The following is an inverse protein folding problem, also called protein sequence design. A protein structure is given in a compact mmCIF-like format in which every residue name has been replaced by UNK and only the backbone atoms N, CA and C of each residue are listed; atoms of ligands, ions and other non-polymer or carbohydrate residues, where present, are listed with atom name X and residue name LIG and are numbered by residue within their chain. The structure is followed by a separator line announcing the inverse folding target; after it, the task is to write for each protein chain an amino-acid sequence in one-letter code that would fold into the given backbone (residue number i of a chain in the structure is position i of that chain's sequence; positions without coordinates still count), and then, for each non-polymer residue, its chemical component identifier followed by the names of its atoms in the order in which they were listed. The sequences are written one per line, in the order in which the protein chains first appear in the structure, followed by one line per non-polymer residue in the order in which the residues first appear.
data_IF_687783435969
#
_entry.id   IF_687783435969
#
_cell.length_a   1.000
_cell.length_b   1.000
_cell.length_c   1.000
_cell.angle_alpha   90.00
_cell.angle_beta   90.00
_cell.angle_gamma   90.00
#
_symmetry.space_group_name_H-M   'P 1'
#
loop_
_entity.id
_entity.type
_entity.pdbx_description
1 polymer ?
#
# COMPACT_ATOMS: atom_id res chain seq x y z
N UNK A 1 -37.08 1.29 18.21
CA UNK A 1 -36.79 0.13 17.67
C UNK A 1 -36.17 0.28 15.90
N UNK A 2 -34.80 -0.11 16.22
CA UNK A 2 -33.93 -0.28 15.31
C UNK A 2 -33.42 -1.68 14.98
N UNK A 3 -34.32 -2.30 14.13
CA UNK A 3 -34.15 -3.72 13.33
C UNK A 3 -32.37 -3.60 12.65
N UNK A 4 -31.87 -4.05 13.39
CA UNK A 4 -29.96 -4.92 12.79
C UNK A 4 -30.09 -5.31 11.11
N UNK A 5 -30.00 -4.63 10.13
CA UNK A 5 -29.73 -5.40 8.77
C UNK A 5 -28.06 -6.05 8.97
N UNK A 6 -28.64 -7.40 9.57
CA UNK A 6 -27.57 -8.15 9.32
C UNK A 6 -27.62 -9.44 7.96
N UNK A 7 -27.66 -8.57 7.09
CA UNK A 7 -27.33 -9.40 5.43
C UNK A 7 -26.31 -9.63 4.78
N UNK A 8 -25.22 -10.09 5.50
CA UNK A 8 -23.90 -10.37 4.62
C UNK A 8 -24.22 -11.59 4.92
N UNK A 9 -24.19 -12.24 2.99
CA UNK A 9 -24.28 -13.75 2.73
C UNK A 9 -23.02 -14.22 3.24
N UNK A 10 -23.68 -15.56 3.93
CA UNK A 10 -22.61 -16.28 4.91
C UNK A 10 -21.41 -17.14 3.34
N UNK A 11 -20.64 -16.78 3.63
CA UNK A 11 -19.49 -17.67 2.37
C UNK A 11 -19.37 -19.14 3.69
N UNK A 12 -19.72 -20.24 2.98
CA UNK A 12 -20.12 -21.28 3.23
C UNK A 12 -18.50 -21.56 4.01
N UNK A 13 -18.44 -21.65 5.55
CA UNK A 13 -17.20 -21.36 6.10
C UNK A 13 -16.61 -23.18 5.95
N UNK A 14 -17.14 -23.53 5.63
CA UNK A 14 -17.34 -25.50 5.55
C UNK A 14 -15.98 -26.02 4.72
N UNK A 15 -15.02 -25.54 4.02
CA UNK A 15 -14.19 -25.49 3.45
C UNK A 15 -13.10 -24.83 4.10
N UNK A 16 -13.17 -24.10 5.15
CA UNK A 16 -11.77 -23.56 5.52
C UNK A 16 -10.75 -24.41 6.93
N UNK A 17 -12.37 -24.94 7.49
CA UNK A 17 -11.79 -25.86 9.01
C UNK A 17 -10.79 -27.20 8.83
N UNK A 18 -10.84 -27.40 7.22
CA UNK A 18 -9.79 -28.36 6.91
C UNK A 18 -7.79 -27.98 6.65
N UNK A 19 -8.14 -26.56 6.87
CA UNK A 19 -6.33 -25.84 6.35
C UNK A 19 -6.06 -25.49 7.64
N UNK A 20 -6.80 -25.56 9.13
CA UNK A 20 -6.05 -25.02 10.72
C UNK A 20 -5.14 -26.06 10.95
N UNK A 21 -5.15 -27.69 10.37
CA UNK A 21 -4.41 -28.35 10.73
C UNK A 21 -3.02 -29.05 10.29
N UNK A 22 -2.22 -27.65 9.24
CA UNK A 22 -0.85 -27.57 8.06
C UNK A 22 -0.30 -26.52 8.74
N UNK A 23 -0.56 -26.30 9.33
CA UNK A 23 0.41 -25.06 9.95
C UNK A 23 1.90 -25.27 10.50
N UNK A 24 1.90 -26.91 10.95
CA UNK A 24 2.71 -27.23 11.77
C UNK A 24 4.37 -28.69 10.50
N UNK A 25 3.88 -28.27 9.46
CA UNK A 25 4.92 -28.74 8.42
C UNK A 25 5.60 -27.89 7.27
N UNK A 26 5.95 -26.97 8.03
CA UNK A 26 6.87 -25.91 6.73
C UNK A 26 8.25 -26.15 7.18
N UNK A 27 8.48 -27.27 7.72
CA UNK A 27 9.72 -26.97 7.39
C UNK A 27 10.91 -28.12 7.10
N UNK A 28 10.55 -28.57 5.87
CA UNK A 28 11.36 -29.24 5.12
C UNK A 28 10.87 -29.26 3.42
N UNK A 29 11.34 -28.83 3.13
CA UNK A 29 11.60 -28.97 1.83
C UNK A 29 12.00 -27.68 0.78
N UNK A 30 13.19 -27.05 1.21
CA UNK A 30 13.77 -26.29 -0.12
C UNK A 30 14.49 -27.13 -0.64
N UNK A 31 14.75 -27.32 -1.99
CA UNK A 31 15.55 -28.45 -2.35
C UNK A 31 16.85 -27.29 -3.16
N UNK A 32 16.74 -26.18 -2.97
CA UNK A 32 17.85 -25.28 -2.87
C UNK A 32 17.95 -24.57 -1.53
N UNK A 33 19.22 -23.89 -1.61
CA UNK A 33 19.71 -23.35 -0.37
C UNK A 33 19.25 -21.82 -0.76
N UNK A 34 18.39 -21.38 0.46
CA UNK A 34 17.88 -20.00 0.48
C UNK A 34 19.14 -19.11 0.25
N UNK A 35 19.12 -17.97 -0.56
CA UNK A 35 19.98 -17.37 -1.08
C UNK A 35 19.28 -15.72 -0.99
N UNK A 36 18.05 -15.29 -1.22
CA UNK A 36 17.69 -13.80 -0.87
C UNK A 36 16.48 -14.26 0.08
N UNK A 37 16.82 -12.90 0.86
CA UNK A 37 15.53 -12.08 1.90
C UNK A 37 14.80 -10.59 1.22
N UNK A 38 13.48 -11.07 1.42
CA UNK A 38 12.71 -9.31 1.21
C UNK A 38 12.06 -8.83 2.10
N UNK A 39 12.24 -7.67 2.49
CA UNK A 39 11.58 -7.38 3.42
C UNK A 39 10.56 -6.55 2.41
N UNK A 40 9.35 -6.30 2.63
CA UNK A 40 7.95 -5.16 2.45
C UNK A 40 6.81 -4.93 2.80
N UNK A 41 6.50 -3.98 2.31
CA UNK A 41 4.76 -3.76 3.03
C UNK A 41 3.28 -4.82 3.00
N UNK A 42 2.69 -4.69 3.17
CA UNK A 42 1.70 -5.40 3.39
C UNK A 42 0.59 -5.03 2.33
N UNK A 43 0.88 -4.32 0.63
CA UNK A 43 -0.69 -4.05 0.41
C UNK A 43 -0.94 -4.63 -1.60
N UNK A 44 -1.15 -4.32 -2.09
CA UNK A 44 -1.11 -4.59 -3.55
C UNK A 44 0.19 -4.48 -4.32
N UNK A 45 1.31 -3.67 -3.63
CA UNK A 45 2.29 -3.29 -4.36
C UNK A 45 3.34 -4.54 -3.87
N UNK A 46 3.39 -4.36 -2.82
CA UNK A 46 4.57 -5.68 -1.73
C UNK A 46 3.97 -6.84 -2.61
N UNK A 47 2.70 -7.25 -3.23
CA UNK A 47 2.40 -8.80 -3.87
C UNK A 47 3.07 -8.10 -5.15
N UNK A 48 2.56 -7.22 -6.27
CA UNK A 48 3.78 -6.87 -7.12
C UNK A 48 4.72 -7.30 -6.87
N UNK A 49 5.25 -6.33 -5.95
CA UNK A 49 6.69 -7.02 -6.00
C UNK A 49 7.59 -8.50 -5.43
N UNK A 50 6.41 -9.05 -4.84
CA UNK A 50 6.60 -10.83 -4.60
C UNK A 50 6.17 -11.89 -6.03
N UNK A 51 5.55 -11.16 -6.40
CA UNK A 51 5.17 -11.85 -7.86
C UNK A 51 7.06 -11.83 -8.88
N UNK A 52 7.07 -10.37 -8.94
CA UNK A 52 8.38 -10.35 -9.67
C UNK A 52 9.55 -11.39 -9.05
N UNK A 53 9.61 -11.33 -7.63
CA UNK A 53 10.96 -12.16 -7.34
C UNK A 53 10.92 -13.41 -7.14
N UNK A 54 9.57 -14.06 -7.17
CA UNK A 54 8.99 -15.26 -7.00
C UNK A 54 9.58 -15.67 -8.83
N UNK A 55 9.51 -14.73 -9.73
CA UNK A 55 9.66 -14.96 -10.88
C UNK A 55 11.54 -15.11 -11.66
N UNK A 56 12.06 -14.32 -10.50
CA UNK A 56 13.59 -14.01 -10.98
C UNK A 56 14.77 -14.62 -9.76
N UNK A 57 14.43 -14.60 -8.42
CA UNK A 57 15.11 -15.00 -7.42
C UNK A 57 14.95 -16.30 -6.89
N UNK A 58 13.85 -17.30 -7.02
CA UNK A 58 13.99 -18.22 -5.98
C UNK A 58 14.85 -19.11 -5.93
N UNK A 59 15.03 -19.61 -4.32
CA UNK A 59 13.68 -19.20 -3.62
C UNK A 59 14.14 -18.00 -2.13
N UNK A 60 12.49 -17.28 -2.08
CA UNK A 60 13.21 -16.20 -1.64
C UNK A 60 12.82 -16.09 -0.12
N UNK A 61 12.81 -15.73 1.16
CA UNK A 61 12.29 -15.77 1.99
C UNK A 61 11.75 -14.04 2.49
N UNK A 62 10.24 -14.28 3.21
CA UNK A 62 9.47 -13.17 2.98
C UNK A 62 9.83 -12.37 4.25
N UNK A 63 9.97 -10.96 4.75
CA UNK A 63 9.17 -10.73 5.62
C UNK A 63 8.34 -8.95 5.56
N UNK A 64 7.28 -9.23 6.07
CA UNK A 64 6.03 -8.30 5.59
C UNK A 64 5.99 -7.22 6.86
N UNK A 65 6.00 -6.21 6.73
CA UNK A 65 5.88 -5.51 7.65
C UNK A 65 4.91 -3.63 7.46
N UNK A 66 4.47 -3.43 8.79
CA UNK A 66 3.28 -1.96 8.52
C UNK A 66 4.77 -1.15 9.16
N UNK A 67 4.24 0.05 8.73
CA UNK A 67 4.99 1.42 9.29
C UNK A 67 5.33 1.05 10.84
N UNK A 68 4.65 0.51 11.89
CA UNK A 68 4.29 0.77 13.09
C UNK A 68 5.37 0.22 13.39
N UNK A 69 5.74 -1.33 12.67
CA UNK A 69 6.74 -2.28 12.97
C UNK A 69 7.71 -2.41 12.42
N UNK A 70 8.23 -1.48 11.42
CA UNK A 70 9.09 -1.34 10.65
C UNK A 70 10.42 -1.79 11.33
N UNK A 71 10.97 -1.09 12.12
CA UNK A 71 12.26 -1.03 13.04
C UNK A 71 12.33 -2.75 13.76
N UNK A 72 11.47 -3.35 14.22
CA UNK A 72 11.25 -4.73 15.01
C UNK A 72 11.49 -5.67 13.65
N UNK A 73 11.07 -5.43 11.95
CA UNK A 73 11.06 -6.17 10.93
C UNK A 73 12.42 -6.24 10.52
N UNK A 74 13.05 -4.80 10.51
CA UNK A 74 14.80 -4.92 9.93
C UNK A 74 15.30 -5.69 11.21
N UNK A 75 15.33 -5.90 12.52
CA UNK A 75 15.90 -6.57 13.33
C UNK A 75 15.48 -7.61 13.35
N UNK A 76 14.64 -8.31 12.76
CA UNK A 76 13.86 -9.82 12.72
C UNK A 76 14.53 -10.07 11.74
N UNK A 77 14.62 -9.17 10.08
CA UNK A 77 15.43 -9.63 9.43
C UNK A 77 16.82 -10.12 9.39
N UNK A 78 17.37 -8.89 10.14
CA UNK A 78 18.65 -8.61 10.55
C UNK A 78 19.23 -10.17 11.23
N UNK A 79 18.69 -10.36 12.14
CA UNK A 79 19.18 -11.78 12.89
C UNK A 79 18.76 -12.87 11.86
N UNK A 80 17.54 -13.00 11.53
CA UNK A 80 17.71 -14.44 10.34
C UNK A 80 18.60 -14.10 9.37
N UNK A 81 19.18 -13.26 8.41
CA UNK A 81 20.17 -13.24 7.57
C UNK A 81 21.75 -13.66 8.51
N UNK A 82 21.88 -13.60 9.82
CA UNK A 82 23.21 -13.38 10.30
C UNK A 82 23.11 -15.30 10.63
N UNK A 83 21.55 -15.89 11.42
CA UNK A 83 21.64 -17.26 11.95
C UNK A 83 21.69 -18.05 10.26
N UNK A 84 21.32 -18.03 9.52
CA UNK A 84 20.97 -18.02 8.12
C UNK A 84 22.39 -18.27 7.09
N UNK A 85 22.99 -17.51 7.10
CA UNK A 85 24.19 -16.68 6.68
C UNK A 85 24.08 -16.24 5.02
N UNK A 86 22.82 -15.68 5.25
CA UNK A 86 22.36 -14.79 4.03
C UNK A 86 22.72 -13.27 4.00
N UNK A 87 23.66 -13.02 2.68
CA UNK A 87 24.15 -11.84 2.78
C UNK A 87 23.01 -10.55 1.37
N UNK A 88 21.98 -11.61 0.79
CA UNK A 88 21.36 -11.09 -0.44
C UNK A 88 20.07 -11.15 0.53
N UNK A 89 19.94 -9.24 0.05
CA UNK A 89 18.99 -8.91 0.44
C UNK A 89 18.27 -7.44 -0.31
N UNK A 90 16.24 -7.65 -0.26
CA UNK A 90 16.29 -6.72 -0.76
C UNK A 90 15.02 -6.33 -0.10
N UNK A 91 14.67 -4.68 -0.15
CA UNK A 91 13.83 -4.07 0.58
C UNK A 91 12.94 -3.62 -0.47
N UNK A 92 11.76 -3.84 -0.91
CA UNK A 92 10.96 -3.29 -1.41
C UNK A 92 9.85 -2.38 -1.08
N UNK A 93 9.40 -1.41 -1.75
CA UNK A 93 7.75 -0.73 -1.25
C UNK A 93 7.47 -0.57 0.38
N UNK A 94 8.49 0.32 0.83
CA UNK A 94 8.82 0.68 2.09
C UNK A 94 9.45 1.31 2.69
N UNK A 95 8.72 3.12 3.26
CA UNK A 95 9.08 3.86 3.62
C UNK A 95 10.12 3.89 4.74
N UNK A 96 11.20 4.15 4.60
CA UNK A 96 12.28 4.30 5.43
C UNK A 96 12.88 5.07 6.00
N UNK A 97 12.19 6.06 5.43
CA UNK A 97 12.44 7.82 6.75
C UNK A 97 12.68 8.00 7.53
N UNK A 98 12.24 6.46 8.76
CA UNK A 98 12.47 7.19 10.36
C UNK A 98 13.71 5.56 10.47
N UNK A 99 14.51 4.74 9.35
CA UNK A 99 14.97 3.41 10.09
C UNK A 99 16.71 4.03 9.29
N UNK A 100 17.37 5.23 8.96
CA UNK A 100 18.00 5.59 8.38
C UNK A 100 19.23 4.15 8.86
N UNK A 101 19.47 4.63 10.17
CA UNK A 101 20.56 4.30 10.83
C UNK A 101 20.31 2.50 11.42
N UNK A 102 18.98 1.98 11.38
CA UNK A 102 18.97 0.30 11.22
C UNK A 102 19.42 -0.13 9.68
N UNK A 103 19.18 0.68 8.86
CA UNK A 103 20.01 0.54 7.67
C UNK A 103 21.38 0.12 7.44
N UNK A 104 22.08 1.64 7.63
CA UNK A 104 23.15 1.71 8.24
C UNK A 104 24.14 0.49 9.26
N UNK A 105 23.01 -0.03 9.67
CA UNK A 105 23.35 -1.76 11.11
C UNK A 105 23.56 -2.35 9.93
N UNK A 106 22.34 -3.10 9.58
CA UNK A 106 21.99 -4.04 8.53
C UNK A 106 22.93 -4.15 7.55
N UNK A 107 23.57 -3.02 6.77
CA UNK A 107 24.55 -3.35 5.91
C UNK A 107 25.86 -3.94 6.17
N UNK A 108 26.40 -3.06 7.42
CA UNK A 108 27.57 -3.49 8.35
C UNK A 108 27.59 -5.02 8.78
N UNK A 109 26.05 -5.67 9.16
CA UNK A 109 26.03 -6.73 9.43
C UNK A 109 26.19 -7.35 8.15
N UNK A 110 25.40 -7.29 7.10
CA UNK A 110 25.42 -8.42 5.64
C UNK A 110 26.75 -8.03 5.27
N UNK A 111 27.96 -7.14 5.43
CA UNK A 111 29.01 -7.09 5.52
C UNK A 111 30.12 -8.28 5.91
N UNK A 112 29.59 -8.27 7.26
CA UNK A 112 30.24 -9.31 8.21
C UNK A 112 29.86 -10.73 7.87
N UNK A 113 28.74 -11.03 7.25
CA UNK A 113 28.55 -12.22 6.52
C UNK A 113 29.01 -12.73 5.22
N UNK A 114 28.80 -11.49 4.73
CA UNK A 114 29.69 -11.81 3.43
C UNK A 114 30.67 -10.69 3.18
N UNK A 115 31.84 -10.14 2.56
CA UNK A 115 32.50 -9.12 1.52
C UNK A 115 31.04 -9.18 0.54
N UNK A 116 31.11 -9.84 -0.16
CA UNK A 116 30.02 -9.37 -1.55
C UNK A 116 28.63 -9.95 -1.40
N UNK A 117 28.60 -9.34 -0.45
CA UNK A 117 26.74 -9.12 0.06
C UNK A 117 25.46 -8.15 -1.11
N UNK A 118 24.96 -8.26 -1.38
CA UNK A 118 24.38 -8.07 -2.29
C UNK A 118 22.94 -7.27 -1.31
N UNK A 119 22.85 -5.95 -0.99
CA UNK A 119 21.82 -5.20 -1.04
C UNK A 119 21.25 -4.34 -1.53
N UNK A 120 19.79 -4.41 -1.47
CA UNK A 120 19.53 -3.38 -2.88
C UNK A 120 17.91 -2.74 -2.31
N UNK A 121 17.58 -1.39 -2.59
CA UNK A 121 16.25 -1.03 -2.27
C UNK A 121 15.13 -0.33 -3.55
N UNK A 122 13.86 -1.15 -3.68
CA UNK A 122 13.18 -0.63 -4.65
C UNK A 122 11.74 0.28 -4.07
N UNK A 123 12.57 1.10 -4.33
CA UNK A 123 11.14 1.92 -3.56
C UNK A 123 10.84 3.47 -4.05
N UNK A 124 9.45 3.97 -3.90
CA UNK A 124 8.88 5.67 -4.41
C UNK A 124 7.99 6.26 -3.52
N UNK A 125 8.76 5.59 -1.82
CA UNK A 125 8.48 7.09 -0.98
C UNK A 125 9.22 8.29 -1.30
N UNK A 126 9.09 9.11 -0.62
CA UNK A 126 9.64 10.35 -0.70
C UNK A 126 10.84 10.20 0.76
N UNK A 127 12.07 10.71 0.22
CA UNK A 127 12.84 10.98 1.34
C UNK A 127 13.61 11.99 1.50
N UNK A 128 14.08 12.72 2.53
CA UNK A 128 15.25 13.84 2.41
C UNK A 128 16.30 13.72 1.92
N UNK A 129 16.62 14.62 1.14
CA UNK A 129 18.23 14.64 0.21
C UNK A 129 19.28 14.04 1.34
N UNK A 130 19.53 14.30 2.42
CA UNK A 130 20.55 13.38 3.05
C UNK A 130 19.93 12.25 3.75
N UNK A 131 19.43 11.41 3.36
CA UNK A 131 18.85 10.27 3.87
C UNK A 131 19.71 9.17 3.50
N UNK A 132 20.05 9.15 2.32
CA UNK A 132 20.52 8.19 1.76
C UNK A 132 22.56 8.02 2.17
N UNK A 133 22.57 9.37 2.72
CA UNK A 133 24.27 9.68 3.08
C UNK A 133 24.41 8.46 4.20
N UNK A 134 25.40 7.36 3.72
CA UNK A 134 26.26 6.28 4.34
C UNK A 134 25.66 4.86 4.27
N UNK A 135 24.27 4.84 3.50
CA UNK A 135 23.84 3.25 3.22
C UNK A 135 24.75 3.81 1.43
N UNK A 136 24.74 1.93 1.89
CA UNK A 136 25.49 1.70 0.43
C UNK A 136 24.95 0.56 -0.65
N UNK A 137 23.61 0.88 -0.09
CA UNK A 137 22.74 -0.31 -0.81
C UNK A 137 22.44 0.11 -2.28
N UNK A 138 22.82 -0.93 -3.49
CA UNK A 138 22.13 -0.21 -4.26
C UNK A 138 20.43 0.34 -4.60
N UNK A 139 20.31 1.55 -4.71
CA UNK A 139 19.38 2.29 -4.52
C UNK A 139 18.45 2.76 -5.97
N UNK A 140 17.04 1.89 -6.13
CA UNK A 140 16.08 2.10 -7.19
C UNK A 140 15.37 2.94 -6.91
N UNK A 141 15.11 3.87 -6.57
CA UNK A 141 14.23 4.76 -6.21
C UNK A 141 13.59 5.60 -7.24
N UNK A 142 12.59 5.83 -7.32
CA UNK A 142 11.47 6.70 -8.42
C UNK A 142 10.33 6.81 -8.14
N UNK A 143 10.10 8.01 -7.70
CA UNK A 143 8.30 8.59 -7.10
C UNK A 143 7.40 8.05 -8.35
N UNK A 144 7.70 8.28 -9.85
CA UNK A 144 7.10 8.46 -11.07
C UNK A 144 6.23 6.67 -10.50
N UNK A 145 6.57 5.78 -10.59
CA UNK A 145 6.41 4.62 -10.67
C UNK A 145 6.49 3.58 -8.87
N UNK A 146 5.28 2.66 -9.43
CA UNK A 146 5.47 1.98 -8.23
C UNK A 146 6.31 1.31 -7.82
N UNK A 147 6.77 0.63 -6.57
CA UNK A 147 8.15 -0.36 -6.37
C UNK A 147 7.78 -1.60 -7.28
N UNK A 148 7.07 -2.06 -6.98
CA UNK A 148 6.66 -3.50 -8.18
C UNK A 148 6.68 -3.09 -9.34
N UNK A 149 6.30 -1.96 -10.37
CA UNK A 149 6.85 -1.53 -11.66
C UNK A 149 8.61 -1.23 -11.74
N UNK A 150 9.06 -0.93 -10.45
CA UNK A 150 10.45 -0.50 -10.47
C UNK A 150 11.74 -1.88 -10.52
N UNK A 151 10.99 -2.77 -10.26
CA UNK A 151 11.27 -4.03 -9.74
C UNK A 151 11.21 -4.94 -10.87
N UNK A 152 10.11 -4.66 -12.06
CA UNK A 152 9.74 -5.28 -12.95
C UNK A 152 10.71 -4.68 -13.78
N UNK A 153 10.81 -3.74 -13.43
CA UNK A 153 11.70 -3.31 -15.11
C UNK A 153 13.17 -3.24 -15.17
N UNK A 154 13.50 -3.25 -13.64
CA UNK A 154 15.22 -4.08 -13.22
C UNK A 154 15.41 -5.40 -13.84
N UNK A 155 14.21 -6.33 -13.62
CA UNK A 155 14.28 -7.49 -13.80
C UNK A 155 14.15 -8.17 -15.16
N UNK A 156 13.11 -7.56 -16.36
CA UNK A 156 12.49 -7.77 -17.59
C UNK A 156 13.44 -7.16 -18.41
N UNK A 157 14.77 -7.16 -18.23
CA UNK A 157 15.60 -6.60 -19.78
C UNK A 157 16.05 -7.46 -20.68
N UNK A 158 15.13 -9.04 -20.36
CA UNK A 158 15.03 -9.77 -21.53
C UNK A 158 13.66 -10.02 -21.98
N UNK A 159 12.84 -9.23 -21.96
CA UNK A 159 10.92 -9.31 -21.71
C UNK A 159 10.47 -10.34 -21.43
N UNK A 160 11.26 -11.23 -20.12
CA UNK A 160 10.81 -12.79 -19.56
C UNK A 160 9.85 -12.82 -19.06
N UNK A 161 9.20 -11.17 -18.27
CA UNK A 161 8.25 -11.39 -16.98
C UNK A 161 7.14 -10.81 -18.26
N UNK A 162 7.17 -10.74 -19.44
CA UNK A 162 6.39 -9.57 -20.33
C UNK A 162 4.45 -10.35 -19.66
N UNK A 163 4.43 -11.31 -19.50
CA UNK A 163 3.28 -12.30 -19.51
C UNK A 163 3.06 -11.67 -18.05
N UNK A 164 3.08 -10.72 -17.02
CA UNK A 164 2.78 -10.55 -16.14
C UNK A 164 2.82 -8.56 -16.06
N UNK A 165 3.20 -8.17 -17.31
CA UNK A 165 3.12 -6.63 -17.46
C UNK A 165 1.57 -5.59 -17.23
N UNK A 166 0.71 -6.48 -17.51
CA UNK A 166 -0.44 -6.18 -17.51
C UNK A 166 -0.94 -5.89 -15.82
N UNK A 167 -0.56 -7.17 -15.14
CA UNK A 167 -0.72 -7.15 -13.69
C UNK A 167 0.36 -6.02 -13.38
N UNK A 168 1.08 -5.95 -13.43
CA UNK A 168 2.23 -5.03 -12.72
C UNK A 168 1.62 -3.68 -13.35
N UNK A 169 1.34 -3.47 -14.70
CA UNK A 169 0.54 -2.17 -15.01
C UNK A 169 -0.47 -1.22 -14.26
N UNK A 170 -1.54 -2.35 -13.49
CA UNK A 170 -2.61 -2.70 -13.42
C UNK A 170 -2.27 -2.36 -11.37
N UNK A 171 -1.15 -2.82 -10.82
CA UNK A 171 -1.01 -2.47 -9.96
C UNK A 171 -0.07 -1.10 -9.41
N UNK A 172 0.69 -0.64 -10.24
CA UNK A 172 1.54 0.38 -10.72
C UNK A 172 0.03 1.76 -10.84
N UNK A 173 -0.80 1.34 -11.55
CA UNK A 173 -2.04 2.72 -11.80
C UNK A 173 -2.83 3.08 -9.99
N UNK A 174 -3.08 2.04 -9.68
CA UNK A 174 -3.11 1.85 -8.09
C UNK A 174 -2.73 2.73 -7.49
N UNK A 175 -1.51 2.53 -7.24
CA UNK A 175 -0.56 2.68 -6.30
C UNK A 175 0.21 3.95 -6.13
N UNK A 176 0.26 4.56 -7.47
CA UNK A 176 0.51 6.23 -7.60
C UNK A 176 -0.65 6.99 -7.88
N UNK A 177 -1.96 6.22 -8.09
CA UNK A 177 -2.87 6.93 -8.25
C UNK A 177 -3.19 7.56 -9.78
N UNK A 178 -2.93 6.81 -10.39
CA UNK A 178 -3.32 7.27 -11.88
C UNK A 178 -4.76 7.44 -12.47
N UNK A 179 -5.27 7.93 -11.87
CA UNK A 179 -6.56 8.32 -11.96
C UNK A 179 -7.41 8.88 -13.80
N UNK A 180 -6.60 9.27 -14.48
CA UNK A 180 -6.99 9.63 -15.63
C UNK A 180 -6.69 8.27 -16.20
N UNK A 181 -6.39 7.09 -16.29
CA UNK A 181 -6.31 6.19 -17.13
C UNK A 181 -7.45 5.23 -17.23
N UNK A 182 -7.59 4.96 -18.23
CA UNK A 182 -8.53 4.08 -18.66
C UNK A 182 -9.12 3.04 -17.84
N UNK A 183 -7.86 2.37 -17.02
CA UNK A 183 -7.88 0.97 -16.43
C UNK A 183 -8.07 1.14 -15.06
N UNK A 184 -7.79 2.55 -14.42
CA UNK A 184 -7.91 2.91 -12.82
C UNK A 184 -8.73 2.34 -12.62
N UNK A 185 -9.86 2.29 -13.14
CA UNK A 185 -10.93 1.75 -12.17
C UNK A 185 -10.95 -0.25 -11.62
N UNK A 186 -10.04 -0.51 -12.90
CA UNK A 186 -9.65 -2.12 -12.67
C UNK A 186 -8.75 -1.90 -11.91
N UNK A 187 -7.75 -1.37 -11.43
CA UNK A 187 -6.69 -1.29 -10.21
C UNK A 187 -7.12 -0.93 -8.97
N UNK A 188 -8.55 -0.64 -8.79
CA UNK A 188 -9.07 0.15 -7.79
C UNK A 188 -10.03 -1.46 -7.53
N UNK A 189 -10.95 -2.32 -8.65
CA UNK A 189 -10.92 -3.38 -8.34
C UNK A 189 -10.21 -3.80 -7.60
N UNK A 190 -8.86 -4.37 -8.00
CA UNK A 190 -7.75 -5.69 -8.20
C UNK A 190 -7.64 -5.88 -6.55
N UNK A 191 -7.36 -4.28 -6.31
CA UNK A 191 -7.01 -3.83 -4.87
C UNK A 191 -7.62 -4.25 -3.77
N UNK A 192 -9.00 -4.01 -3.88
CA UNK A 192 -9.86 -4.70 -3.03
C UNK A 192 -10.41 -5.99 -3.67
N UNK A 193 -10.18 -6.81 -4.11
CA UNK A 193 -9.98 -8.25 -4.57
C UNK A 193 -9.11 -8.91 -3.56
N UNK A 194 -7.67 -8.15 -3.67
CA UNK A 194 -6.50 -8.46 -3.00
C UNK A 194 -6.87 -8.24 -1.30
N UNK A 195 -7.15 -7.35 -1.07
CA UNK A 195 -7.70 -6.90 0.82
C UNK A 195 -8.42 -7.92 1.02
N UNK A 196 -9.54 -8.39 0.04
CA UNK A 196 -10.58 -9.31 0.58
C UNK A 196 -10.07 -10.88 0.77
N UNK A 197 -8.94 -10.86 0.03
CA UNK A 197 -8.27 -12.25 -0.45
C UNK A 197 -7.37 -12.44 0.79
N UNK A 198 -6.34 -11.56 0.95
CA UNK A 198 -5.56 -11.24 2.11
C UNK A 198 -5.83 -11.60 3.83
N UNK A 199 -7.49 -11.40 3.59
CA UNK A 199 -8.08 -10.90 5.10
C UNK A 199 -7.38 -10.69 6.35
N UNK A 200 -6.70 -9.29 5.63
CA UNK A 200 -5.27 -9.09 6.72
C UNK A 200 -4.22 -9.88 7.80
N UNK A 201 -3.96 -10.89 6.70
CA UNK A 201 -2.88 -11.40 7.19
C UNK A 201 -1.63 -11.75 6.09
N UNK A 202 -0.77 -10.71 5.94
CA UNK A 202 0.20 -10.59 4.93
C UNK A 202 0.56 -12.01 4.88
N UNK A 203 0.90 -12.94 5.55
CA UNK A 203 1.33 -13.88 5.02
C UNK A 203 0.51 -14.77 3.97
N UNK A 204 -0.71 -14.19 3.42
CA UNK A 204 -1.46 -14.77 2.42
C UNK A 204 -0.95 -13.91 0.77
N UNK A 205 0.03 -12.80 1.23
CA UNK A 205 0.24 -12.18 0.43
C UNK A 205 0.72 -13.09 -0.78
N UNK A 206 1.86 -13.87 -0.62
CA UNK A 206 2.42 -15.06 -1.03
C UNK A 206 1.46 -16.60 -1.49
N UNK A 207 0.63 -16.74 -0.85
CA UNK A 207 -0.71 -17.05 -1.50
C UNK A 207 -1.58 -16.67 -2.76
N UNK A 208 -1.76 -15.19 -2.68
CA UNK A 208 -2.28 -14.35 -3.28
C UNK A 208 -1.61 -14.31 -4.79
N UNK A 209 0.06 -13.97 -4.76
CA UNK A 209 0.49 -14.23 -5.74
C UNK A 209 0.64 -15.53 -6.29
N UNK A 210 0.66 -16.46 -5.54
CA UNK A 210 0.65 -17.99 -6.33
C UNK A 210 -0.68 -18.31 -7.12
N UNK A 211 -1.40 -17.83 -6.38
CA UNK A 211 -3.01 -17.98 -7.56
C UNK A 211 -2.87 -16.78 -8.64
N UNK A 212 -2.43 -15.50 -8.59
CA UNK A 212 -2.62 -14.90 -9.69
C UNK A 212 -1.48 -15.40 -11.03
N UNK A 213 -0.59 -16.45 -10.38
CA UNK A 213 0.24 -17.04 -11.10
C UNK A 213 -0.03 -18.19 -11.42
N UNK A 214 -0.96 -18.96 -10.93
CA UNK A 214 -1.78 -19.99 -12.02
C UNK A 214 -2.97 -19.55 -12.87
N UNK A 215 -3.44 -18.60 -12.81
CA UNK A 215 -4.32 -17.32 -13.33
C UNK A 215 -2.98 -16.92 -14.57
N UNK A 216 -1.95 -17.21 -15.08
CA UNK A 216 -0.90 -15.84 -15.48
C UNK A 216 -1.09 -14.80 -15.43
N UNK A 217 -1.28 -13.91 -14.12
CA UNK A 217 -1.87 -12.85 -13.76
C UNK A 217 -2.43 -11.64 -14.78
N UNK A 218 -3.41 -12.68 -15.02
CA UNK A 218 -4.37 -12.29 -15.94
C UNK A 218 -5.40 -11.23 -14.98
N UNK A 219 -5.67 -9.91 -15.39
CA UNK A 219 -5.96 -9.27 -14.32
C UNK A 219 -7.84 -9.38 -14.30
N UNK A 220 -8.00 -9.47 -15.24
CA UNK A 220 -9.45 -10.24 -15.67
C UNK A 220 -10.02 -11.48 -14.67
N UNK A 221 -9.23 -12.25 -14.85
CA UNK A 221 -9.69 -13.37 -13.66
C UNK A 221 -9.69 -13.32 -12.71
N UNK A 222 -8.17 -12.67 -12.50
CA UNK A 222 -8.25 -12.08 -10.90
C UNK A 222 -9.41 -11.29 -10.06
N UNK A 223 -9.83 -10.45 -11.58
CA UNK A 223 -10.87 -9.64 -11.01
C UNK A 223 -12.30 -10.45 -10.96
N UNK A 224 -12.79 -11.56 -11.34
CA UNK A 224 -13.49 -12.32 -11.68
C UNK A 224 -14.91 -11.61 -11.68
N UNK A 225 -15.92 -12.37 -11.09
CA UNK A 225 -17.45 -11.79 -11.23
C UNK A 225 -17.37 -10.78 -9.75
N UNK A 226 -16.20 -10.40 -9.69
CA UNK A 226 -16.70 -9.43 -8.27
C UNK A 226 -16.37 -7.73 -8.61
N UNK A 227 -16.39 -7.84 -10.59
CA UNK A 227 -16.13 -6.87 -11.43
C UNK A 227 -18.12 -6.53 -11.51
N UNK A 228 -18.55 -7.14 -11.05
CA UNK A 228 -20.02 -7.03 -11.62
C UNK A 228 -20.67 -6.47 -9.95
N UNK A 229 -20.67 -7.57 -8.99
CA UNK A 229 -20.98 -7.26 -7.71
C UNK A 229 -20.90 -5.54 -7.30
N UNK A 230 -19.71 -5.55 -7.43
CA UNK A 230 -18.70 -4.42 -6.74
C UNK A 230 -19.82 -2.83 -8.06
N UNK A 231 -19.98 -3.22 -8.72
CA UNK A 231 -20.92 -2.16 -9.62
C UNK A 231 -21.98 -1.90 -8.94
N UNK A 232 -22.43 -2.93 -8.43
CA UNK A 232 -23.87 -3.18 -7.59
C UNK A 232 -23.82 -2.93 -6.14
N UNK A 233 -23.12 -2.76 -5.90
CA UNK A 233 -22.55 -2.70 -4.29
C UNK A 233 -22.20 -1.55 -4.21
N UNK A 234 -21.62 -0.88 -5.12
CA UNK A 234 -21.41 0.47 -5.16
C UNK A 234 -22.22 1.40 -5.44
N UNK A 235 -23.31 1.19 -6.61
CA UNK A 235 -24.38 2.15 -6.55
C UNK A 235 -25.10 2.24 -5.34
N UNK A 236 -25.18 1.05 -4.57
CA UNK A 236 -25.97 0.91 -3.51
C UNK A 236 -25.61 1.70 -2.55
N UNK A 237 -23.97 1.60 -2.30
CA UNK A 237 -23.34 2.62 -1.28
C UNK A 237 -23.22 3.85 -1.49
N UNK A 238 -23.33 4.30 -2.58
CA UNK A 238 -23.53 5.47 -3.34
C UNK A 238 -24.67 6.16 -2.96
N UNK A 239 -25.89 5.72 -2.76
CA UNK A 239 -27.20 6.02 -2.53
C UNK A 239 -27.29 5.81 -1.15
N UNK A 240 -26.92 5.10 -0.47
CA UNK A 240 -26.79 5.02 1.20
C UNK A 240 -25.98 5.99 1.50
N UNK A 241 -24.34 6.53 0.63
CA UNK A 241 -23.97 7.51 1.50
C UNK A 241 -23.77 9.15 0.75
N UNK A 242 -24.83 9.25 0.25
CA UNK A 242 -25.52 10.64 -0.44
C UNK A 242 -26.59 11.38 0.96
N UNK A 243 -26.65 10.70 2.10
CA UNK A 243 -26.95 10.83 3.28
C UNK A 243 -26.67 11.22 4.76
N UNK A 244 -25.09 10.72 4.59
CA UNK A 244 -23.86 11.24 5.36
C UNK A 244 -22.50 12.55 4.77
N UNK A 245 -22.65 12.79 3.25
CA UNK A 245 -21.94 14.04 2.97
C UNK A 245 -22.23 14.88 3.69
N UNK A 246 -20.86 15.12 3.71
CA UNK A 246 -21.01 16.73 4.09
C UNK A 246 -19.95 17.73 3.38
N UNK A 247 -20.43 18.64 2.57
CA UNK A 247 -19.66 19.34 2.04
C UNK A 247 -19.19 20.21 2.35
N UNK A 248 -17.81 20.23 2.26
CA UNK A 248 -17.54 21.87 3.37
C UNK A 248 -16.62 22.49 2.32
N UNK A 249 -17.26 23.41 2.28
CA UNK A 249 -16.87 24.30 0.93
C UNK A 249 -16.05 25.68 1.83
N UNK A 250 -14.90 25.57 1.17
CA UNK A 250 -13.63 26.80 1.84
C UNK A 250 -14.18 28.18 0.94
N UNK A 251 -13.64 29.18 1.89
CA UNK A 251 -13.67 30.54 1.48
C UNK A 251 -12.45 30.39 0.40
N UNK A 252 -11.66 30.34 0.16
CA UNK A 252 -10.81 29.95 -1.08
C UNK A 252 -10.70 28.72 -1.97
N UNK A 253 -11.98 28.48 -2.20
CA UNK A 253 -12.31 27.95 -3.43
C UNK A 253 -11.98 26.14 -3.44
N UNK A 254 -11.41 25.69 -2.37
CA UNK A 254 -11.04 24.44 -2.35
C UNK A 254 -11.88 23.60 -2.27
N UNK A 255 -12.75 22.87 -2.98
CA UNK A 255 -13.67 22.07 -2.84
C UNK A 255 -13.53 20.72 -2.01
N UNK A 256 -14.19 19.99 -0.73
CA UNK A 256 -13.72 19.03 0.42
C UNK A 256 -14.87 18.60 0.53
N UNK A 257 -14.72 17.04 0.39
CA UNK A 257 -15.92 16.33 0.67
C UNK A 257 -15.30 15.66 1.82
N UNK A 258 -16.47 14.94 2.97
CA UNK A 258 -15.99 14.45 4.01
C UNK A 258 -17.00 12.90 4.26
N UNK A 259 -16.70 11.82 4.46
CA UNK A 259 -16.96 10.43 4.28
C UNK A 259 -16.80 10.11 5.66
N UNK A 260 -17.90 10.03 6.36
CA UNK A 260 -18.05 9.37 8.10
C UNK A 260 -17.73 7.73 7.84
N UNK A 261 -17.39 7.08 6.65
CA UNK A 261 -16.95 5.56 6.73
C UNK A 261 -15.26 5.86 5.87
N UNK A 262 -14.84 4.36 5.73
CA UNK A 262 -13.63 3.81 4.91
C UNK A 262 -13.90 2.41 3.61
N UNK A 263 -14.96 2.21 4.13
CA UNK A 263 -15.65 1.03 3.16
C UNK A 263 -15.25 1.52 1.93
N UNK A 264 -14.72 0.98 0.83
CA UNK A 264 -14.48 1.85 -0.39
C UNK A 264 -14.36 2.87 -0.96
N UNK A 265 -13.30 3.72 0.33
CA UNK A 265 -12.65 4.66 0.05
C UNK A 265 -12.23 4.97 -1.22
N UNK A 266 -11.06 3.93 -1.57
CA UNK A 266 -10.52 4.76 -2.54
C UNK A 266 -11.44 4.88 -4.26
N UNK A 267 -12.39 4.11 -3.96
CA UNK A 267 -13.33 4.06 -4.53
C UNK A 267 -14.50 5.42 -4.73
N UNK A 268 -14.48 6.03 -3.74
CA UNK A 268 -15.23 7.10 -3.68
C UNK A 268 -15.03 8.14 -3.54
N UNK A 269 -12.94 8.48 -3.40
CA UNK A 269 -12.22 9.43 -3.28
C UNK A 269 -12.19 9.70 -5.34
N UNK A 270 -12.26 8.49 -5.61
CA UNK A 270 -12.13 8.35 -7.63
C UNK A 270 -13.26 9.04 -7.92
N UNK A 271 -14.99 8.64 -7.70
CA UNK A 271 -16.14 9.73 -8.08
C UNK A 271 -15.99 10.65 -7.52
N UNK A 272 -15.42 11.14 -6.39
CA UNK A 272 -15.66 12.65 -5.73
C UNK A 272 -14.77 13.66 -6.60
N UNK A 273 -13.52 13.02 -6.83
CA UNK A 273 -12.60 13.99 -7.53
C UNK A 273 -13.22 13.83 -8.76
N UNK A 274 -13.13 13.22 -9.87
CA UNK A 274 -14.84 13.11 -10.96
C UNK A 274 -15.74 14.13 -11.21
N UNK A 275 -16.21 13.92 -9.91
CA UNK A 275 -17.39 14.95 -9.99
C UNK A 275 -17.06 16.31 -9.72
N UNK A 276 -15.78 17.09 -9.38
CA UNK A 276 -14.91 17.83 -9.43
C UNK A 276 -14.73 18.08 -7.90
N UNK A 277 -14.38 17.00 -7.14
CA UNK A 277 -14.05 17.68 -5.90
C UNK A 277 -12.55 17.78 -5.67
N UNK A 278 -11.57 18.72 -4.95
CA UNK A 278 -10.50 19.05 -4.66
C UNK A 278 -9.92 18.23 -3.62
N UNK A 279 -10.30 17.53 -2.94
CA UNK A 279 -9.99 17.03 -1.35
C UNK A 279 -11.09 16.01 -0.62
N UNK A 280 -10.67 14.86 -0.80
CA UNK A 280 -11.60 14.02 -0.25
C UNK A 280 -10.95 13.41 1.14
N UNK A 281 -11.65 13.37 2.43
CA UNK A 281 -11.64 13.00 3.61
C UNK A 281 -12.40 12.12 4.35
N UNK A 282 -11.66 10.93 4.30
CA UNK A 282 -12.44 9.50 5.47
C UNK A 282 -11.76 9.95 6.76
N UNK A 283 -13.13 9.81 7.18
CA UNK A 283 -12.92 9.42 8.74
C UNK A 283 -13.47 8.56 9.80
N UNK A 284 -13.08 7.90 10.50
CA UNK A 284 -13.59 6.78 10.89
C UNK A 284 -12.09 6.45 12.50
N UNK A 285 -12.99 6.63 13.54
CA UNK A 285 -12.38 6.11 15.31
C UNK A 285 -10.97 7.11 15.33
N UNK A 286 -11.28 8.47 14.53
CA UNK A 286 -9.95 9.72 15.20
C UNK A 286 -8.69 9.32 14.02
N UNK A 287 -9.19 8.47 12.84
CA UNK A 287 -8.39 8.62 12.04
C UNK A 287 -8.80 9.11 10.82
N UNK A 288 -8.26 10.41 10.37
CA UNK A 288 -8.23 10.89 8.88
C UNK A 288 -7.38 10.43 8.04
N UNK A 289 -8.48 9.59 6.67
CA UNK A 289 -7.67 9.23 5.60
C UNK A 289 -7.90 10.71 4.46
N UNK A 290 -6.59 11.41 3.81
CA UNK A 290 -7.33 12.02 3.38
C UNK A 290 -6.51 12.07 1.82
N UNK A 291 -7.01 11.86 0.66
CA UNK A 291 -6.53 12.17 -0.48
C UNK A 291 -6.49 13.64 -1.23
N UNK A 292 -5.98 14.08 -2.20
CA UNK A 292 -5.72 15.36 -3.28
C UNK A 292 -6.17 15.34 -3.94
N UNK A 293 -6.79 16.04 -4.95
CA UNK A 293 -6.61 16.55 -6.82
C UNK A 293 -5.34 15.98 -7.03
N UNK A 294 -4.79 15.72 -7.79
CA UNK A 294 -3.55 16.19 -8.15
C UNK A 294 -3.56 17.49 -9.42
N UNK A 295 -2.47 18.53 -9.33
CA UNK A 295 -2.51 19.33 -9.73
C UNK A 295 -3.21 20.58 -8.89
N UNK A 296 -3.80 20.46 -7.92
CA UNK A 296 -4.53 21.26 -7.25
C UNK A 296 -3.88 22.23 -6.26
N UNK A 297 -2.57 21.46 -5.72
CA UNK A 297 -1.61 22.51 -5.12
C UNK A 297 -0.33 22.04 -5.33
N UNK A 298 0.70 22.97 -5.33
CA UNK A 298 2.36 22.70 -5.61
C UNK A 298 2.71 21.62 -4.78
N UNK A 299 3.84 20.35 -4.90
CA UNK A 299 4.81 19.80 -4.13
C UNK A 299 5.23 20.27 -2.66
N UNK A 300 5.59 21.75 -2.72
CA UNK A 300 5.88 22.29 -2.10
C UNK A 300 4.56 22.58 -0.96
N UNK A 301 3.65 23.04 -2.17
CA UNK A 301 2.05 23.56 -0.48
C UNK A 301 2.18 22.05 0.10
N UNK A 302 2.03 20.63 -0.89
CA UNK A 302 1.51 19.29 0.38
C UNK A 302 2.43 19.05 0.88
N UNK A 303 3.85 19.42 0.74
CA UNK A 303 4.71 18.85 2.27
C UNK A 303 4.42 19.57 3.15
N UNK A 304 4.13 21.00 3.25
CA UNK A 304 4.03 22.10 4.18
C UNK A 304 2.46 21.37 5.28
N UNK A 305 1.74 21.10 4.09
CA UNK A 305 0.35 20.85 4.89
C UNK A 305 0.52 19.36 5.30
N UNK A 306 1.45 18.26 5.02
CA UNK A 306 1.73 17.45 5.77
C UNK A 306 2.31 17.58 6.69
N UNK A 307 3.48 18.17 6.66
CA UNK A 307 3.97 18.70 8.05
C UNK A 307 3.28 19.65 9.29
N UNK A 308 2.58 20.25 8.77
CA UNK A 308 0.99 21.01 9.73
C UNK A 308 0.29 19.94 10.35
N UNK A 309 -0.19 18.75 9.45
CA UNK A 309 -1.07 17.87 9.80
C UNK A 309 -0.66 16.98 10.80
N UNK A 310 -0.26 15.98 10.30
CA UNK A 310 1.02 14.79 10.16
C UNK A 310 2.45 14.79 11.54
N UNK A 311 2.81 16.49 11.72
CA UNK A 311 3.76 16.65 11.96
C UNK A 311 5.18 15.40 11.64
N UNK A 312 5.97 15.11 12.48
CA UNK A 312 7.12 14.21 11.67
C UNK A 312 6.64 12.98 11.20
N UNK A 313 5.54 12.11 12.06
CA UNK A 313 5.08 11.06 11.54
C UNK A 313 4.19 11.01 10.31
N UNK A 314 5.21 11.11 9.19
CA UNK A 314 4.94 11.66 7.27
C UNK A 314 4.21 10.14 7.15
N UNK A 315 3.27 9.71 6.78
CA UNK A 315 2.97 8.41 6.11
C UNK A 315 1.69 8.72 5.18
N UNK A 316 2.69 7.87 3.88
CA UNK A 316 1.88 7.83 2.98
C UNK A 316 2.31 8.69 1.63
N UNK A 317 2.08 8.83 0.71
CA UNK A 317 1.83 9.47 -0.87
C UNK A 317 1.66 11.07 -0.76
N UNK A 318 2.40 11.68 -1.97
CA UNK A 318 2.58 13.33 -1.74
C UNK A 318 0.51 13.40 -1.95
N UNK A 319 -0.29 12.47 -2.47
CA UNK A 319 -1.68 12.94 -2.96
C UNK A 319 -2.46 12.32 -1.47
N UNK A 320 -1.61 11.54 -0.86
CA UNK A 320 -2.31 10.43 -0.40
C UNK A 320 -1.91 10.06 0.85
N UNK A 321 -2.38 10.50 2.15
CA UNK A 321 -1.60 10.37 3.10
C UNK A 321 -2.64 10.28 4.43
N UNK A 322 -2.23 9.64 5.71
CA UNK A 322 -3.06 9.38 6.80
C UNK A 322 -2.53 10.09 8.19
N UNK A 323 -3.42 10.17 9.24
CA UNK A 323 -2.83 10.61 10.23
C UNK A 323 -4.18 10.45 11.42
N UNK A 324 -3.71 10.34 12.66
CA UNK A 324 -4.30 10.34 13.71
C UNK A 324 -4.58 11.06 14.41
N UNK A 325 -5.64 11.76 15.15
CA UNK A 325 -6.23 12.92 16.17
C UNK A 325 -6.72 12.46 16.72
N UNK A 326 -5.91 13.10 18.46
CA UNK A 326 -7.12 12.23 19.84
C UNK A 326 -8.53 13.42 19.34
N UNK A 327 -10.06 12.17 19.18
CA UNK A 327 -11.08 13.45 19.10
C UNK A 327 -12.18 12.40 20.14
N UNK A 328 -12.28 12.59 20.98
CA UNK A 328 -13.05 12.24 21.92
C UNK A 328 -14.61 12.02 21.56
N UNK A 329 -14.86 12.91 20.42
CA UNK A 329 -16.47 13.27 20.76
C UNK A 329 -16.78 13.67 19.28
N UNK A 330 -18.43 13.97 18.42
CA UNK A 330 -18.09 14.04 17.51
C UNK A 330 -18.18 16.08 17.27
N UNK A 331 -17.86 16.80 18.28
CA UNK A 331 -17.50 18.07 17.84
C UNK A 331 -16.15 18.04 18.10
N UNK A 332 -14.70 17.23 18.37
CA UNK A 332 -13.78 17.24 18.10
C UNK A 332 -13.47 16.99 16.99
N UNK A 333 -14.25 16.17 16.35
CA UNK A 333 -14.29 15.70 14.49
C UNK A 333 -14.34 16.73 13.96
N UNK A 334 -15.50 17.27 14.27
CA UNK A 334 -15.96 18.80 13.17
C UNK A 334 -15.09 19.85 13.53
N UNK A 335 -14.24 19.74 14.74
CA UNK A 335 -13.07 20.62 14.76
C UNK A 335 -11.89 20.26 14.05
N UNK A 336 -11.93 19.21 14.00
CA UNK A 336 -10.43 18.71 13.81
C UNK A 336 -10.74 18.90 12.13
N UNK A 337 -11.95 18.18 11.34
CA UNK A 337 -12.53 18.61 9.81
C UNK A 337 -12.37 20.52 9.82
N UNK A 338 -12.79 20.86 10.07
CA UNK A 338 -11.87 22.40 10.23
C UNK A 338 -10.86 22.89 9.97
N UNK A 339 -10.19 22.68 11.00
CA UNK A 339 -8.56 22.55 11.17
C UNK A 339 -7.88 21.95 9.87
N UNK A 340 -8.25 21.20 9.15
CA UNK A 340 -7.74 20.47 8.02
C UNK A 340 -8.01 21.21 6.74
N UNK A 341 -9.45 21.61 6.79
CA UNK A 341 -9.63 22.44 5.66
C UNK A 341 -9.63 23.64 5.76
N UNK A 342 -8.91 24.54 6.66
CA UNK A 342 -8.15 25.55 7.04
C UNK A 342 -6.76 25.75 6.33
N UNK A 343 -6.50 24.53 6.97
CA UNK A 343 -4.82 24.12 6.57
C UNK A 343 -4.73 23.93 5.12
N UNK A 344 -5.98 23.52 3.89
CA UNK A 344 -5.59 22.96 2.51
C UNK A 344 -5.98 24.66 1.72
N UNK A 345 -7.07 25.66 2.52
CA UNK A 345 -6.75 27.04 2.15
C UNK A 345 -5.86 27.59 2.14
N UNK A 346 -4.81 27.63 3.42
CA UNK A 346 -4.02 28.75 3.91
C UNK A 346 -2.68 28.06 2.73
N UNK A 347 -2.83 27.03 2.22
CA UNK A 347 -1.39 26.42 1.13
C UNK A 347 -2.01 26.87 -0.24
N UNK A 348 -3.55 26.97 -0.58
CA UNK A 348 -3.79 27.03 -1.76
C UNK A 348 -3.34 28.43 -2.59
N UNK A 349 -2.34 28.76 -3.22
CA UNK A 349 -1.62 29.65 -4.14
C UNK A 349 -2.88 29.88 -5.55
#
# INVERSE_FOLDING_TARGET
MIESITGIGRINVGNLRRMENKSQVISKNFSKPLKYVCLTHNDLDACGCVAVLEETLKPVKYFYTNYADLHEKIYELTEFCKENRISNVIIADVSLSQCRDSLIQLQRDLKNISPNSDFKIFDHHLYDDNFWHGVTAELHVDKSRCASKILFDYFNTSNSLNFMSDFIRTVNLFDIYLKDEADFLNSLILNERFFGFINKKSENILLYTKEAKRNNFNVSTLMGDFKYNYKNEFETLKNTLKLEKKYIRSNKGVKTTVILSWDLFPLFTYFEMKSGQDVVIGVKYGIFKIRVKEGVFSENALKKIRKKLCGDSNYGHSLAFTYKADVPNKDAVIAELIRISDTFNTYKE
#
